data_IF_372983535184
#
_entry.id   IF_372983535184
#
_cell.length_a   1.000
_cell.length_b   1.000
_cell.length_c   1.000
_cell.angle_alpha   90.00
_cell.angle_beta   90.00
_cell.angle_gamma   90.00
#
_symmetry.space_group_name_H-M   'P 1'
#
loop_
_entity.id
_entity.type
_entity.pdbx_description
1 polymer ?
#
# COMPACT_ATOMS: atom_id res chain seq x y z
N UNK A 1 25.57 -43.06 -34.58
CA UNK A 1 25.44 -42.04 -35.11
C UNK A 1 24.77 -41.15 -33.63
N UNK A 2 25.49 -40.14 -33.59
CA UNK A 2 25.35 -39.10 -32.73
C UNK A 2 24.73 -38.32 -32.70
N UNK A 3 23.40 -38.05 -31.61
CA UNK A 3 22.64 -37.05 -31.39
C UNK A 3 23.21 -35.81 -30.57
N UNK A 4 22.77 -34.85 -31.27
CA UNK A 4 23.60 -33.28 -30.92
C UNK A 4 22.55 -32.91 -29.48
N UNK A 5 23.17 -32.31 -28.29
CA UNK A 5 22.02 -31.97 -27.39
C UNK A 5 22.44 -29.96 -27.69
N UNK A 6 21.27 -29.68 -27.49
CA UNK A 6 21.57 -27.78 -27.73
C UNK A 6 21.20 -27.50 -26.41
N UNK A 7 22.05 -26.82 -26.56
CA UNK A 7 22.13 -26.14 -24.92
C UNK A 7 20.72 -25.01 -25.04
N UNK A 8 19.81 -25.25 -24.06
CA UNK A 8 19.00 -24.22 -23.62
C UNK A 8 19.28 -23.37 -22.52
N UNK A 9 19.52 -21.67 -22.92
CA UNK A 9 18.56 -21.22 -22.41
C UNK A 9 18.72 -20.66 -20.97
N UNK A 10 19.99 -20.59 -20.38
CA UNK A 10 20.54 -19.56 -19.14
C UNK A 10 20.82 -18.24 -19.44
N UNK A 11 19.92 -17.92 -19.30
CA UNK A 11 19.61 -15.80 -19.59
C UNK A 11 18.10 -15.39 -18.79
N UNK A 12 18.32 -14.75 -17.63
CA UNK A 12 17.46 -13.70 -17.09
C UNK A 12 17.03 -14.52 -15.45
N UNK A 13 17.93 -14.48 -15.00
CA UNK A 13 17.51 -14.40 -13.40
C UNK A 13 19.22 -13.29 -12.77
N UNK A 14 19.48 -12.32 -12.94
CA UNK A 14 20.20 -11.36 -12.30
C UNK A 14 19.59 -9.85 -12.33
N UNK A 15 18.62 -9.44 -11.23
CA UNK A 15 18.84 -8.22 -11.05
C UNK A 15 17.75 -7.76 -9.91
N UNK A 16 17.59 -8.64 -8.62
CA UNK A 16 17.28 -8.33 -7.41
C UNK A 16 18.21 -8.64 -6.17
N UNK A 17 19.75 -9.17 -6.82
CA UNK A 17 20.33 -10.00 -4.98
C UNK A 17 21.36 -9.16 -4.98
N UNK A 18 20.96 -7.76 -4.82
CA UNK A 18 21.89 -6.63 -4.20
C UNK A 18 22.06 -6.31 -3.02
N UNK A 19 20.36 -6.05 -2.66
CA UNK A 19 20.59 -5.21 -1.46
C UNK A 19 20.95 -6.18 -0.58
N UNK A 20 20.88 -7.34 0.35
CA UNK A 20 21.15 -8.27 1.80
C UNK A 20 22.78 -8.55 1.78
N UNK A 21 23.17 -8.32 0.95
CA UNK A 21 24.80 -9.50 0.88
C UNK A 21 25.94 -8.09 1.66
N UNK A 22 25.68 -6.80 1.87
CA UNK A 22 26.40 -6.25 2.16
C UNK A 22 26.49 -5.69 3.48
N UNK A 23 26.15 -6.05 4.42
CA UNK A 23 25.85 -5.71 5.69
C UNK A 23 26.97 -6.93 6.68
N UNK A 24 27.75 -7.76 6.36
CA UNK A 24 28.86 -8.33 7.44
C UNK A 24 30.02 -8.13 6.72
N UNK A 25 30.65 -7.41 7.19
CA UNK A 25 32.51 -7.16 7.87
C UNK A 25 32.74 -5.73 7.41
N UNK A 26 32.48 -4.91 7.80
CA UNK A 26 33.83 -3.93 8.49
C UNK A 26 34.24 -3.10 9.77
N UNK A 27 34.25 -3.07 10.68
CA UNK A 27 34.78 -2.49 11.82
C UNK A 27 35.83 -2.15 11.67
N UNK A 28 35.78 -0.45 10.83
CA UNK A 28 36.59 0.19 10.72
C UNK A 28 36.54 1.57 11.51
N UNK A 29 37.25 1.89 12.92
CA UNK A 29 37.39 2.53 13.73
C UNK A 29 37.81 4.24 12.70
N UNK A 30 36.16 4.78 12.76
CA UNK A 30 36.37 6.34 12.67
C UNK A 30 36.50 7.10 13.59
N UNK A 31 37.50 7.59 14.06
CA UNK A 31 37.86 9.13 15.13
C UNK A 31 36.33 10.02 15.02
N UNK A 32 35.73 10.08 16.43
CA UNK A 32 35.10 11.24 15.98
C UNK A 32 35.34 12.38 16.11
N UNK A 33 35.21 13.40 15.32
CA UNK A 33 34.64 14.34 15.22
C UNK A 33 33.67 14.85 15.67
N UNK A 34 34.14 15.78 17.20
CA UNK A 34 33.11 16.34 17.68
C UNK A 34 32.13 17.54 17.09
N UNK A 35 31.36 16.86 16.19
CA UNK A 35 30.23 18.24 15.60
C UNK A 35 29.63 18.84 16.61
N UNK A 36 29.11 19.78 17.78
CA UNK A 36 28.41 20.38 18.20
C UNK A 36 26.79 20.29 17.48
N UNK A 37 26.12 19.80 18.22
CA UNK A 37 24.63 19.68 18.01
C UNK A 37 24.18 20.98 17.37
N UNK A 38 23.70 21.17 15.95
CA UNK A 38 22.97 21.94 15.60
C UNK A 38 21.30 22.26 16.27
N UNK A 39 21.14 23.15 17.23
CA UNK A 39 20.15 23.11 18.00
C UNK A 39 18.69 23.63 16.63
N UNK A 40 18.36 23.05 16.40
CA UNK A 40 17.73 23.22 15.40
C UNK A 40 16.34 23.78 15.89
N UNK A 41 16.14 24.83 16.22
CA UNK A 41 14.84 25.58 17.16
C UNK A 41 13.65 25.25 16.05
N UNK A 42 12.74 24.40 16.33
CA UNK A 42 12.02 23.96 15.71
C UNK A 42 10.57 25.13 16.09
N UNK A 43 9.84 25.76 15.46
CA UNK A 43 8.62 26.49 16.10
C UNK A 43 7.88 25.51 16.57
N UNK A 44 8.24 25.26 18.33
CA UNK A 44 7.47 25.06 19.05
C UNK A 44 5.43 25.46 18.37
N UNK A 45 5.02 25.14 17.36
CA UNK A 45 3.38 25.10 16.99
C UNK A 45 2.95 23.23 17.67
N UNK A 46 3.38 23.65 19.25
CA UNK A 46 2.75 22.59 20.24
C UNK A 46 0.99 23.00 20.22
N UNK A 47 0.35 23.79 19.22
CA UNK A 47 -1.03 23.65 19.11
C UNK A 47 -1.35 21.69 18.94
N UNK A 48 -1.63 21.01 20.51
CA UNK A 48 -2.14 20.17 20.08
C UNK A 48 -3.76 19.92 19.31
N UNK A 49 -4.09 19.31 18.20
CA UNK A 49 -5.07 19.44 17.95
C UNK A 49 -6.22 19.17 18.99
N UNK A 50 -7.29 19.86 18.62
CA UNK A 50 -8.47 20.24 19.66
C UNK A 50 -9.29 18.93 19.26
N UNK A 51 -9.61 18.42 20.25
CA UNK A 51 -10.19 17.18 20.28
C UNK A 51 -11.72 17.39 19.29
N UNK A 52 -11.57 16.66 18.06
CA UNK A 52 -12.61 16.40 17.59
C UNK A 52 -11.95 17.40 16.07
N UNK A 53 -10.90 17.70 15.79
CA UNK A 53 -10.02 18.23 14.90
C UNK A 53 -10.11 17.25 13.42
N UNK A 54 -9.74 15.49 13.88
CA UNK A 54 -9.77 14.42 12.93
C UNK A 54 -10.44 13.47 13.03
N UNK A 55 -10.92 12.60 12.43
CA UNK A 55 -11.91 11.55 12.48
C UNK A 55 -11.28 11.06 13.19
N UNK A 56 -11.89 10.51 14.61
CA UNK A 56 -11.42 9.03 15.54
C UNK A 56 -10.92 7.38 14.43
N UNK A 57 -9.70 7.20 14.82
CA UNK A 57 -9.20 5.68 14.23
C UNK A 57 -9.89 4.75 15.04
N UNK A 58 -9.71 3.06 14.17
CA UNK A 58 -9.93 2.17 14.99
C UNK A 58 -8.17 1.81 15.79
N UNK A 59 -8.35 1.74 17.00
CA UNK A 59 -6.99 0.89 17.63
C UNK A 59 -6.69 -0.51 16.42
N UNK A 60 -5.64 -0.55 16.67
CA UNK A 60 -4.20 -1.48 16.09
C UNK A 60 -4.09 -2.73 16.82
N UNK A 61 -3.76 -4.05 16.76
CA UNK A 61 -4.62 -4.63 15.43
C UNK A 61 -5.95 -4.20 15.70
N UNK A 62 -6.64 -4.39 14.56
CA UNK A 62 -8.32 -4.59 14.29
C UNK A 62 -8.29 -5.77 13.21
N UNK A 63 -9.58 -6.79 13.39
CA UNK A 63 -9.51 -7.75 12.56
C UNK A 63 -11.19 -8.20 13.53
N UNK A 64 -12.30 -7.73 12.62
CA UNK A 64 -13.35 -8.56 12.96
C UNK A 64 -13.94 -9.81 12.48
N UNK A 65 -12.77 -9.87 11.11
CA UNK A 65 -12.74 -11.49 10.60
C UNK A 65 -11.27 -11.55 10.76
N UNK A 66 -11.25 -13.67 10.41
CA UNK A 66 -9.91 -14.29 10.14
C UNK A 66 -9.12 -13.10 9.53
N UNK A 67 -9.39 -12.79 8.34
CA UNK A 67 -9.19 -12.57 7.34
C UNK A 67 -8.78 -10.70 7.25
N UNK A 68 -9.37 -10.05 8.00
CA UNK A 68 -8.56 -8.84 8.05
C UNK A 68 -7.97 -8.83 8.74
N UNK A 69 -6.75 -7.48 8.27
CA UNK A 69 -5.30 -7.42 8.93
C UNK A 69 -4.93 -6.02 8.75
N UNK A 70 -6.19 -5.17 9.67
CA UNK A 70 -5.70 -3.79 9.63
C UNK A 70 -4.29 -3.80 10.82
N UNK A 71 -3.35 -4.27 10.26
CA UNK A 71 -2.05 -3.39 11.63
C UNK A 71 -1.81 -2.55 11.36
N UNK A 72 -1.50 -1.55 10.82
CA UNK A 72 -1.32 -0.01 10.77
C UNK A 72 -2.07 1.03 10.65
N UNK A 73 -1.47 1.64 11.46
CA UNK A 73 -2.21 3.10 11.89
C UNK A 73 -1.82 4.25 10.46
N UNK A 74 -2.68 5.47 10.38
CA UNK A 74 -2.34 6.32 9.47
C UNK A 74 -1.22 6.87 9.36
N UNK A 75 -0.32 7.13 8.65
CA UNK A 75 0.98 7.89 8.18
C UNK A 75 0.75 9.08 8.01
N UNK A 76 -0.51 9.97 7.88
CA UNK A 76 -0.39 11.38 7.96
C UNK A 76 -1.99 12.04 8.89
N UNK A 77 -1.89 12.57 9.42
CA UNK A 77 -2.92 13.37 10.23
C UNK A 77 -4.15 13.96 8.90
N UNK A 78 -5.29 13.19 8.54
CA UNK A 78 -5.88 13.79 7.64
C UNK A 78 -6.91 14.62 7.78
N UNK A 79 -7.94 15.43 8.10
CA UNK A 79 -8.70 15.86 8.35
C UNK A 79 -10.39 15.01 7.55
N UNK A 80 -10.15 14.93 6.12
CA UNK A 80 -11.05 14.57 5.25
C UNK A 80 -10.45 13.30 5.31
N UNK A 81 -11.13 12.48 4.46
CA UNK A 81 -10.65 10.74 4.18
C UNK A 81 -10.93 11.36 2.37
N UNK A 82 -10.19 11.99 1.51
CA UNK A 82 -9.88 11.86 0.16
C UNK A 82 -9.43 11.13 -0.16
N UNK A 83 -9.62 10.01 -0.55
CA UNK A 83 -8.44 9.03 -1.02
C UNK A 83 -8.29 9.53 -2.85
N UNK A 84 -7.50 9.36 -3.48
CA UNK A 84 -6.78 9.87 -4.32
C UNK A 84 -7.49 9.31 -5.40
N UNK A 85 -7.63 9.86 -6.67
CA UNK A 85 -8.22 8.79 -8.22
C UNK A 85 -7.72 7.81 -8.33
N UNK A 86 -7.71 6.42 -9.22
CA UNK A 86 -7.25 5.74 -9.65
C UNK A 86 -5.39 5.82 -9.98
N UNK A 87 -4.93 6.70 -10.82
CA UNK A 87 -4.01 6.93 -11.46
C UNK A 87 -3.15 6.90 -9.67
N UNK A 88 -3.27 7.57 -9.07
CA UNK A 88 -2.66 7.18 -7.57
C UNK A 88 -2.97 6.36 -6.34
N UNK A 89 -3.69 5.49 -7.06
CA UNK A 89 -3.92 4.01 -6.11
C UNK A 89 -2.93 3.08 -6.72
N UNK A 90 -2.56 2.23 -5.26
CA UNK A 90 -2.69 0.69 -6.10
C UNK A 90 -2.52 0.26 -7.11
N UNK A 91 -1.62 -0.54 -8.19
CA UNK A 91 -2.05 -1.22 -8.84
C UNK A 91 -2.39 -0.74 -10.33
N UNK A 92 -2.01 0.54 -10.42
CA UNK A 92 -2.33 1.98 -11.50
C UNK A 92 -0.98 1.37 -12.16
N UNK A 93 -1.16 1.28 -13.45
CA UNK A 93 -0.09 1.06 -14.46
C UNK A 93 -0.02 2.29 -15.50
N UNK A 94 1.60 3.17 -15.20
CA UNK A 94 1.84 4.52 -15.96
C UNK A 94 2.23 3.81 -17.27
N UNK A 95 1.64 3.89 -18.48
CA UNK A 95 2.00 3.57 -19.64
C UNK A 95 3.00 4.94 -20.05
N UNK A 96 3.19 6.00 -19.52
CA UNK A 96 4.53 6.42 -19.94
C UNK A 96 5.60 6.29 -18.92
N UNK A 97 5.56 6.24 -18.02
CA UNK A 97 6.96 5.67 -16.94
C UNK A 97 7.27 4.60 -17.44
N UNK A 98 6.26 3.49 -17.49
CA UNK A 98 6.10 2.01 -17.87
C UNK A 98 6.49 0.92 -15.99
N UNK A 99 5.72 1.96 -15.65
CA UNK A 99 5.68 1.76 -14.10
C UNK A 99 4.42 0.84 -13.41
N UNK A 100 4.43 0.69 -12.51
CA UNK A 100 3.15 -0.04 -11.99
C UNK A 100 3.26 0.63 -10.52
N UNK A 101 2.49 1.49 -9.99
CA UNK A 101 2.51 2.24 -8.87
C UNK A 101 1.93 0.94 -7.72
N UNK A 102 3.28 1.10 -6.87
CA UNK A 102 3.18 -0.03 -5.61
C UNK A 102 2.90 0.40 -4.34
N UNK A 103 2.13 1.67 -4.27
CA UNK A 103 1.69 1.95 -2.96
C UNK A 103 0.72 2.90 -3.70
N UNK A 104 0.14 4.10 -2.30
CA UNK A 104 -0.83 4.94 -2.46
C UNK A 104 -0.28 5.96 -2.39
N UNK A 105 -0.96 6.84 -3.25
CA UNK A 105 -0.12 8.21 -3.04
C UNK A 105 -1.70 9.10 -1.78
N UNK A 106 -1.05 9.48 -1.07
CA UNK A 106 -1.43 10.86 -0.25
C UNK A 106 -1.58 11.92 0.01
N UNK A 107 -2.35 12.58 -0.95
CA UNK A 107 -2.21 14.14 -0.68
C UNK A 107 -2.20 14.97 0.35
N UNK A 108 -1.40 15.71 0.30
CA UNK A 108 -1.15 16.43 1.69
C UNK A 108 -0.35 18.28 1.19
N UNK A 109 0.21 18.99 2.14
CA UNK A 109 0.25 19.94 1.88
C UNK A 109 2.24 19.65 2.25
N UNK A 110 3.25 20.13 1.68
CA UNK A 110 4.41 20.51 2.01
C UNK A 110 4.89 21.04 3.41
N UNK A 111 5.69 20.04 4.38
CA UNK A 111 6.20 20.24 5.41
C UNK A 111 5.12 19.07 6.46
N UNK A 112 4.03 19.07 6.33
CA UNK A 112 2.97 18.06 6.74
C UNK A 112 3.79 16.95 7.02
N UNK A 113 3.75 16.70 8.40
CA UNK A 113 4.16 15.29 9.76
C UNK A 113 4.11 14.31 8.94
N UNK A 114 5.37 13.06 8.57
CA UNK A 114 4.55 11.76 8.42
C UNK A 114 4.76 10.98 9.18
N UNK A 115 4.23 10.63 9.79
CA UNK A 115 4.16 9.15 11.23
C UNK A 115 4.21 8.16 10.70
N UNK A 116 5.20 7.16 11.74
CA UNK A 116 5.26 5.27 11.96
C UNK A 116 4.01 5.12 11.70
N UNK A 117 3.36 4.05 10.70
CA UNK A 117 2.21 3.81 10.53
C UNK A 117 2.19 2.70 11.71
N UNK A 118 2.98 1.84 12.12
CA UNK A 118 3.14 0.79 13.29
C UNK A 118 4.86 0.71 14.02
N UNK A 119 4.99 0.37 15.10
CA UNK A 119 6.12 0.10 15.83
C UNK A 119 7.36 -1.16 14.96
N UNK A 120 8.57 -0.60 15.14
CA UNK A 120 9.31 -0.99 14.70
C UNK A 120 10.56 -0.71 14.46
N UNK A 121 11.75 -0.80 13.60
CA UNK A 121 13.19 -0.01 13.44
C UNK A 121 13.21 0.21 11.86
N UNK A 122 13.25 1.54 12.26
CA UNK A 122 14.10 2.09 10.60
C UNK A 122 15.24 1.66 10.07
N UNK A 123 15.00 0.90 8.44
CA UNK A 123 16.29 0.02 8.55
C UNK A 123 16.36 0.94 7.12
N UNK A 124 16.09 2.09 6.75
CA UNK A 124 16.56 2.85 5.68
C UNK A 124 15.94 4.51 6.13
N UNK A 125 16.84 5.68 5.94
CA UNK A 125 16.62 6.63 6.08
C UNK A 125 17.14 7.71 5.14
N UNK A 126 16.77 8.27 4.04
CA UNK A 126 17.28 9.10 3.34
C UNK A 126 16.86 8.70 1.47
N UNK A 127 18.25 9.45 0.73
CA UNK A 127 18.27 9.19 -0.97
C UNK A 127 18.52 7.51 -1.16
N UNK A 128 17.91 6.83 -1.63
CA UNK A 128 18.80 5.51 -2.65
C UNK A 128 18.06 4.55 -1.80
N UNK A 129 17.02 4.40 -1.91
CA UNK A 129 16.10 3.20 -1.12
C UNK A 129 16.61 1.76 -2.06
N UNK A 130 16.30 2.27 -3.43
CA UNK A 130 16.34 1.25 -4.72
C UNK A 130 17.49 0.37 -4.34
N UNK A 131 18.58 1.59 -4.28
CA UNK A 131 20.08 0.93 -4.71
C UNK A 131 20.72 0.56 -3.15
N UNK A 132 20.25 1.18 -2.55
CA UNK A 132 20.98 1.00 -0.67
C UNK A 132 22.10 1.98 -0.62
N UNK A 133 22.38 2.81 -1.30
CA UNK A 133 23.60 3.62 -1.58
C UNK A 133 22.93 5.15 -2.07
N UNK A 134 23.38 5.84 -1.51
CA UNK A 134 22.77 7.46 -2.14
C UNK A 134 22.62 7.56 -3.48
N UNK A 135 21.77 8.21 -3.94
CA UNK A 135 21.11 8.07 -5.19
C UNK A 135 20.17 9.45 -5.24
N UNK A 136 20.46 10.35 -5.33
CA UNK A 136 19.69 11.23 -5.73
C UNK A 136 18.99 11.96 -6.90
N UNK A 137 19.22 10.34 -7.91
CA UNK A 137 17.62 10.47 -9.01
C UNK A 137 17.06 8.92 -8.64
N UNK A 138 17.16 8.85 -7.35
CA UNK A 138 16.01 7.53 -6.73
C UNK A 138 14.63 8.20 -6.86
N UNK A 139 13.72 7.48 -7.70
CA UNK A 139 12.40 7.64 -7.90
C UNK A 139 11.78 7.93 -6.57
N UNK A 140 12.07 6.97 -5.37
CA UNK A 140 11.31 7.74 -4.06
C UNK A 140 11.93 8.87 -3.28
N UNK A 141 12.89 9.57 -4.02
CA UNK A 141 13.61 10.12 -3.16
C UNK A 141 14.20 10.78 -1.76
N UNK A 142 13.74 11.37 -1.14
CA UNK A 142 13.99 10.98 0.49
C UNK A 142 13.28 9.89 0.53
N UNK A 143 13.32 9.10 1.45
CA UNK A 143 12.37 7.88 1.98
C UNK A 143 12.83 7.28 3.21
N UNK A 144 11.42 6.70 4.05
CA UNK A 144 12.10 5.98 5.51
C UNK A 144 11.19 4.88 5.11
N UNK A 145 11.94 3.72 5.42
CA UNK A 145 11.78 2.11 5.86
C UNK A 145 12.07 1.84 6.79
N UNK A 146 10.95 1.27 7.27
CA UNK A 146 10.38 0.63 8.69
C UNK A 146 10.22 -0.69 8.74
N UNK A 147 11.11 -1.46 9.21
CA UNK A 147 10.66 -2.81 9.48
C UNK A 147 9.89 -3.08 10.79
N UNK A 148 8.96 -3.59 10.91
CA UNK A 148 7.50 -3.97 11.60
C UNK A 148 8.20 -5.03 12.86
N UNK A 149 7.88 -4.85 14.22
CA UNK A 149 8.49 -5.37 14.90
C UNK A 149 7.57 -6.58 15.31
N UNK A 150 6.38 -6.59 14.79
CA UNK A 150 4.96 -7.63 14.14
C UNK A 150 5.30 -8.53 12.76
N UNK A 151 4.90 -9.19 12.36
CA UNK A 151 4.49 -10.05 11.28
C UNK A 151 3.05 -9.99 10.79
N UNK A 152 3.07 -10.36 9.33
CA UNK A 152 1.74 -11.32 9.11
C UNK A 152 2.11 -13.15 8.68
N UNK A 153 1.25 -13.91 8.76
CA UNK A 153 1.51 -15.23 8.93
C UNK A 153 2.94 -15.53 8.45
N UNK A 154 3.37 -15.30 9.17
CA UNK A 154 5.21 -15.49 9.37
C UNK A 154 6.16 -14.88 8.40
N UNK A 155 5.28 -14.16 7.52
CA UNK A 155 6.18 -12.90 7.14
C UNK A 155 6.72 -11.70 7.71
N UNK A 156 8.02 -11.18 7.40
CA UNK A 156 8.51 -10.16 7.96
C UNK A 156 7.21 -9.07 7.50
N UNK A 157 6.90 -7.59 8.14
CA UNK A 157 5.99 -6.65 7.80
C UNK A 157 7.63 -5.38 7.29
N UNK A 158 6.94 -4.47 6.57
CA UNK A 158 7.72 -3.47 6.03
C UNK A 158 6.68 -2.48 5.74
N UNK A 159 7.30 -1.07 5.93
CA UNK A 159 6.44 -0.18 5.52
C UNK A 159 7.52 0.89 4.90
N UNK A 160 6.91 1.73 3.27
CA UNK A 160 7.96 2.67 2.78
C UNK A 160 7.37 3.64 2.91
N UNK A 161 7.79 5.38 3.03
CA UNK A 161 6.98 6.40 3.25
C UNK A 161 8.45 7.34 2.09
N UNK A 162 7.58 7.76 0.69
CA UNK A 162 8.23 8.21 -0.17
C UNK A 162 8.38 9.72 -0.03
N UNK A 163 8.81 10.27 -1.16
CA UNK A 163 8.57 12.08 -1.48
C UNK A 163 8.81 12.73 -0.16
N UNK A 164 9.28 12.08 0.65
CA UNK A 164 9.35 13.41 1.96
C UNK A 164 10.61 14.38 1.40
N UNK A 165 9.97 15.67 2.03
CA UNK A 165 10.87 16.86 2.18
C UNK A 165 12.23 16.57 3.05
N UNK A 166 11.89 15.64 4.32
CA UNK A 166 13.39 15.27 4.90
C UNK A 166 12.96 14.27 5.77
N UNK A 167 13.95 13.27 6.26
CA UNK A 167 13.75 12.15 7.02
C UNK A 167 14.03 12.82 8.33
N UNK A 168 13.65 12.89 9.70
CA UNK A 168 14.30 13.26 10.94
C UNK A 168 14.24 12.17 11.98
N UNK A 169 14.39 10.65 11.44
CA UNK A 169 14.70 9.48 11.95
C UNK A 169 16.25 9.13 11.10
N UNK A 170 17.07 8.14 11.88
CA UNK A 170 18.05 7.56 11.06
C UNK A 170 18.08 5.82 11.04
N UNK A 171 18.87 5.11 10.17
CA UNK A 171 19.05 3.72 10.64
C UNK A 171 19.15 3.42 12.05
N UNK A 172 18.30 2.34 12.19
CA UNK A 172 18.39 1.69 13.55
C UNK A 172 17.96 2.27 14.66
N UNK A 173 17.19 3.18 14.26
CA UNK A 173 15.85 4.26 15.39
C UNK A 173 15.22 3.27 15.28
N UNK A 174 14.91 2.84 16.94
CA UNK A 174 13.42 2.40 16.99
C UNK A 174 12.29 3.20 17.01
N UNK A 175 10.87 3.20 16.64
CA UNK A 175 9.81 4.13 16.81
C UNK A 175 8.68 3.04 16.61
N UNK A 176 7.64 4.46 17.20
CA UNK A 176 6.67 3.42 17.60
C UNK A 176 5.30 3.93 16.37
N UNK A 177 4.51 3.81 16.91
CA UNK A 177 3.08 3.82 16.07
C UNK A 177 2.54 5.52 16.56
N UNK A 178 2.77 5.98 15.35
CA UNK A 178 2.32 7.64 15.39
C UNK A 178 3.70 8.33 15.67
N UNK A 179 4.67 8.06 16.11
CA UNK A 179 6.43 8.73 16.03
C UNK A 179 6.28 9.72 14.91
N UNK A 180 6.45 10.95 14.85
CA UNK A 180 7.10 11.60 13.27
C UNK A 180 8.49 10.82 13.19
N UNK A 181 8.24 10.61 11.82
CA UNK A 181 9.45 9.95 11.16
C UNK A 181 10.31 10.85 9.90
N UNK A 182 9.02 12.03 9.41
CA UNK A 182 9.63 12.48 8.47
C UNK A 182 8.40 13.67 7.93
N UNK A 183 8.64 14.65 6.73
CA UNK A 183 7.75 15.63 6.54
C UNK A 183 7.63 15.48 5.04
N UNK A 184 5.93 15.42 4.64
CA UNK A 184 5.87 15.42 3.37
C UNK A 184 6.54 16.19 2.01
N UNK A 185 6.67 16.18 0.98
CA UNK A 185 8.12 16.95 0.48
C UNK A 185 7.01 16.75 -1.19
N UNK A 186 8.35 16.89 -2.58
CA UNK A 186 7.89 16.54 -4.01
C UNK A 186 9.68 16.29 -4.18
N UNK A 187 10.03 15.40 -3.43
CA UNK A 187 11.27 14.63 -3.84
C UNK A 187 11.15 13.69 -4.74
N UNK A 188 12.28 13.19 -5.85
CA UNK A 188 12.36 12.30 -6.43
C UNK A 188 11.26 11.87 -7.91
N UNK A 189 10.61 10.81 -7.99
CA UNK A 189 9.86 11.43 -9.42
C UNK A 189 8.29 11.50 -8.95
N UNK A 190 7.77 12.91 -8.74
CA UNK A 190 6.12 13.04 -8.67
C UNK A 190 5.77 14.14 -9.05
N UNK A 191 4.37 14.48 -9.48
CA UNK A 191 3.81 15.40 -10.03
C UNK A 191 3.56 16.57 -8.99
N UNK A 192 3.28 16.33 -7.61
CA UNK A 192 2.93 17.28 -6.74
C UNK A 192 3.25 16.68 -5.27
N UNK A 193 2.84 17.89 -4.47
CA UNK A 193 2.85 17.14 -2.89
C UNK A 193 2.04 15.97 -2.55
N UNK A 194 2.67 15.02 -2.01
CA UNK A 194 1.99 13.49 -1.52
C UNK A 194 3.11 12.91 -0.35
N UNK A 195 2.19 12.21 0.25
CA UNK A 195 3.08 10.98 0.91
C UNK A 195 2.82 9.84 -0.33
N UNK A 196 3.89 9.37 -0.77
CA UNK A 196 3.72 8.08 -1.71
C UNK A 196 4.20 6.58 -0.20
N UNK A 197 3.12 5.75 -0.06
CA UNK A 197 3.25 4.75 1.26
C UNK A 197 2.79 3.83 0.39
N UNK A 198 3.98 2.51 0.94
CA UNK A 198 4.17 0.94 0.72
C UNK A 198 3.63 0.41 1.72
N UNK A 199 3.33 -0.63 1.56
CA UNK A 199 3.26 -2.03 2.20
C UNK A 199 3.95 -2.85 1.78
N UNK A 200 4.59 -3.71 2.44
CA UNK A 200 5.73 -5.12 1.75
C UNK A 200 5.27 -6.03 2.56
N UNK A 201 5.08 -7.39 2.24
CA UNK A 201 5.20 -8.57 3.01
C UNK A 201 6.83 -9.21 2.70
N UNK A 202 7.91 -9.81 3.59
CA UNK A 202 8.46 -10.76 3.35
C UNK A 202 8.69 -11.69 3.30
N UNK A 203 8.91 -13.11 2.56
CA UNK A 203 8.88 -14.68 2.62
C UNK A 203 9.97 -14.49 2.32
N UNK A 204 11.25 -15.14 2.93
CA UNK A 204 12.85 -15.48 2.39
C UNK A 204 13.51 -14.28 2.45
N UNK A 205 13.55 -14.04 0.95
CA UNK A 205 14.21 -13.09 0.26
C UNK A 205 13.46 -12.37 -0.91
N UNK A 206 12.25 -12.49 -0.79
CA UNK A 206 11.47 -11.64 -2.20
C UNK A 206 10.63 -10.90 -1.22
N UNK A 207 10.59 -9.61 -1.30
CA UNK A 207 9.45 -8.82 -0.50
C UNK A 207 8.25 -8.43 -1.57
N UNK A 208 6.74 -8.89 -1.74
CA UNK A 208 5.96 -8.55 -1.86
C UNK A 208 5.04 -7.18 -1.65
N UNK A 209 5.09 -6.45 -2.50
CA UNK A 209 4.02 -4.91 -2.32
C UNK A 209 2.48 -6.01 -2.46
N UNK A 210 2.18 -5.24 -1.38
CA UNK A 210 0.55 -5.11 -0.85
C UNK A 210 -0.15 -4.05 -0.98
N UNK A 211 -1.52 -3.85 -1.02
CA UNK A 211 -2.14 -2.83 -1.37
C UNK A 211 -2.57 -2.50 0.22
N UNK A 212 -1.94 -1.01 0.33
CA UNK A 212 -1.95 -0.49 1.56
C UNK A 212 -3.39 -0.17 2.35
N UNK A 213 -4.52 -0.39 1.08
CA UNK A 213 -5.45 0.28 1.75
C UNK A 213 -6.06 -1.39 2.17
N UNK A 214 -5.68 -2.13 2.32
CA UNK A 214 -6.00 -3.63 3.19
C UNK A 214 -5.35 -3.64 4.35
N UNK A 215 -4.49 -2.66 5.02
CA UNK A 215 -3.66 -2.91 6.24
C UNK A 215 -3.71 -1.66 6.95
N UNK A 216 -4.19 -0.71 6.95
CA UNK A 216 -4.43 0.46 7.43
C UNK A 216 -5.98 0.46 7.77
N UNK A 217 -5.81 0.62 9.43
CA UNK A 217 -7.64 1.00 10.01
C UNK A 217 -8.03 2.03 8.98
N UNK A 218 -9.48 1.77 9.00
CA UNK A 218 -10.20 2.93 8.80
C UNK A 218 -10.65 3.83 9.94
N UNK A 219 -10.92 4.77 9.42
CA UNK A 219 -11.74 5.90 10.53
C UNK A 219 -12.96 4.79 11.47
N UNK A 220 -13.24 5.71 12.66
CA UNK A 220 -14.65 4.82 13.50
C UNK A 220 -15.80 5.36 12.46
N UNK A 221 -16.52 4.57 12.53
CA UNK A 221 -17.79 4.50 11.16
C UNK A 221 -17.36 4.25 10.11
N UNK A 222 -16.08 3.47 9.32
CA UNK A 222 -15.66 3.45 8.29
C UNK A 222 -15.17 1.90 8.15
N UNK A 223 -15.81 1.79 6.82
CA UNK A 223 -15.00 0.12 6.58
C UNK A 223 -14.41 0.28 5.31
N UNK A 224 -13.99 -1.05 4.57
CA UNK A 224 -12.97 -1.00 3.18
C UNK A 224 -13.89 -2.23 2.78
N UNK A 225 -14.18 -1.60 0.91
CA UNK A 225 -14.73 -2.88 0.29
C UNK A 225 -13.98 -2.99 -0.87
N UNK A 226 -13.29 -4.04 -0.88
CA UNK A 226 -12.77 -5.10 -1.62
C UNK A 226 -13.17 -5.76 -2.48
N UNK A 227 -12.40 -6.76 -3.42
CA UNK A 227 -13.29 -7.03 -4.71
C UNK A 227 -12.46 -7.74 -5.83
N UNK A 228 -13.23 -8.30 -6.34
CA UNK A 228 -13.05 -9.39 -7.62
C UNK A 228 -13.80 -8.58 -8.68
N UNK A 229 -13.00 -8.23 -9.80
CA UNK A 229 -14.02 -8.17 -11.21
C UNK A 229 -13.99 -8.99 -12.25
N UNK A 230 -14.17 -9.51 -12.48
CA UNK A 230 -14.23 -11.03 -13.67
C UNK A 230 -14.80 -11.45 -14.84
N UNK A 231 -14.19 -12.06 -15.59
CA UNK A 231 -15.38 -11.52 -17.09
C UNK A 231 -16.00 -13.80 -16.12
N UNK A 232 -16.82 -14.06 -17.41
CA UNK A 232 -17.82 -15.27 -17.47
C UNK A 232 -16.91 -16.48 -17.24
N UNK A 233 -15.50 -16.41 -17.63
CA UNK A 233 -14.61 -17.23 -17.35
C UNK A 233 -14.07 -17.49 -15.92
N UNK A 234 -14.09 -16.32 -15.17
CA UNK A 234 -13.07 -15.67 -13.88
C UNK A 234 -12.11 -15.30 -13.83
N UNK A 235 -11.51 -14.21 -15.13
CA UNK A 235 -10.38 -13.63 -15.45
C UNK A 235 -10.72 -12.63 -15.05
N UNK A 236 -9.59 -11.89 -14.24
CA UNK A 236 -10.00 -9.99 -14.24
C UNK A 236 -10.06 -10.01 -15.11
N UNK A 237 -10.64 -8.42 -14.92
CA UNK A 237 -11.21 -7.53 -16.05
C UNK A 237 -10.13 -6.68 -15.83
N UNK A 238 -8.92 -5.78 -16.35
CA UNK A 238 -8.16 -4.98 -15.64
C UNK A 238 -8.56 -3.68 -16.28
N UNK A 239 -8.27 -2.52 -15.83
CA UNK A 239 -8.57 -1.16 -15.76
C UNK A 239 -10.28 -1.03 -15.93
N UNK A 240 -10.71 -1.39 -15.26
CA UNK A 240 -12.48 -1.97 -15.40
C UNK A 240 -13.07 -1.11 -14.06
N UNK A 241 -13.52 0.04 -15.01
CA UNK A 241 -14.44 1.48 -14.16
C UNK A 241 -15.87 0.09 -14.11
N UNK A 242 -16.11 0.74 -12.46
CA UNK A 242 -17.65 0.70 -12.49
C UNK A 242 -17.86 1.63 -10.74
N UNK A 243 -19.14 2.35 -10.85
CA UNK A 243 -19.59 3.06 -9.61
C UNK A 243 -19.86 2.25 -8.26
N UNK A 244 -19.94 3.11 -7.13
CA UNK A 244 -20.63 2.89 -5.98
C UNK A 244 -21.14 3.53 -5.55
N UNK A 245 -22.10 4.07 -5.29
CA UNK A 245 -23.44 5.22 -5.06
C UNK A 245 -23.53 4.80 -3.23
N UNK A 246 -23.74 5.87 -2.37
CA UNK A 246 -23.85 5.95 -1.39
C UNK A 246 -25.64 5.98 -1.17
N UNK A 247 -26.57 5.14 -0.68
CA UNK A 247 -28.20 5.32 -0.58
C UNK A 247 -28.38 6.27 0.28
N UNK A 248 -27.71 6.67 0.86
CA UNK A 248 -27.92 7.65 2.29
C UNK A 248 -27.97 9.18 1.34
N UNK A 249 -26.48 9.26 1.07
CA UNK A 249 -25.78 10.65 1.05
C UNK A 249 -25.90 10.29 -0.55
N UNK A 250 -26.12 9.50 -1.37
CA UNK A 250 -26.50 9.80 -3.08
C UNK A 250 -24.70 10.39 -3.60
N UNK A 251 -23.53 10.38 -2.64
CA UNK A 251 -22.49 10.29 -3.50
C UNK A 251 -22.01 9.14 -4.09
N UNK A 252 -21.05 9.77 -4.81
CA UNK A 252 -20.95 8.53 -6.07
C UNK A 252 -19.34 8.14 -6.00
N UNK A 253 -18.53 7.03 -5.74
CA UNK A 253 -17.29 6.99 -6.09
C UNK A 253 -17.33 6.33 -7.49
N UNK A 254 -16.30 6.76 -8.23
CA UNK A 254 -15.86 5.51 -9.42
C UNK A 254 -14.69 5.19 -9.31
N UNK A 255 -14.60 3.72 -9.51
CA UNK A 255 -13.72 3.13 -9.03
C UNK A 255 -13.23 2.00 -10.50
N UNK A 256 -11.49 2.23 -10.43
CA UNK A 256 -11.08 0.98 -11.66
C UNK A 256 -10.28 0.26 -10.94
N UNK A 257 -10.32 -1.13 -11.27
CA UNK A 257 -9.59 -2.06 -11.12
C UNK A 257 -8.37 -2.00 -11.56
N UNK A 258 -7.32 -2.90 -10.86
CA UNK A 258 -5.97 -2.75 -11.11
C UNK A 258 -5.21 -2.51 -12.68
N UNK A 259 -4.56 -2.19 -13.04
CA UNK A 259 -4.34 -1.74 -14.45
C UNK A 259 -3.82 -3.57 -15.46
N UNK A 260 -3.38 -4.25 -14.65
CA UNK A 260 -2.86 -5.40 -15.43
C UNK A 260 -3.29 -6.66 -14.74
N UNK A 261 -3.16 -7.95 -15.45
CA UNK A 261 -3.79 -8.77 -15.22
C UNK A 261 -2.29 -9.45 -14.18
N UNK A 262 -3.01 -9.17 -13.32
CA UNK A 262 -1.97 -9.25 -11.77
C UNK A 262 -1.60 -11.26 -11.91
N UNK A 263 -1.24 -11.85 -12.84
CA UNK A 263 -1.14 -13.27 -12.81
C UNK A 263 0.41 -13.13 -11.76
N UNK A 264 1.01 -12.53 -11.30
CA UNK A 264 2.45 -12.51 -10.46
C UNK A 264 1.44 -12.46 -8.93
N UNK A 265 1.78 -13.50 -7.94
CA UNK A 265 1.31 -13.73 -7.09
C UNK A 265 1.54 -12.60 -6.09
N UNK A 266 2.72 -11.98 -6.24
CA UNK A 266 3.28 -10.90 -5.36
C UNK A 266 1.96 -9.55 -5.15
N UNK A 267 1.19 -9.27 -6.15
CA UNK A 267 0.43 -8.12 -5.91
C UNK A 267 -0.88 -8.47 -5.28
N UNK A 268 -1.70 -9.22 -5.16
CA UNK A 268 -2.92 -9.17 -4.71
C UNK A 268 -2.72 -9.96 -3.33
N UNK A 269 -3.55 -9.33 -2.07
CA UNK A 269 -3.68 -10.60 -0.72
C UNK A 269 -3.94 -11.74 -1.28
N UNK A 270 -3.25 -12.71 -0.70
CA UNK A 270 -2.76 -14.02 -1.17
C UNK A 270 -4.71 -15.13 -0.31
N UNK A 271 -5.06 -13.95 0.30
CA UNK A 271 -6.58 -14.74 0.26
C UNK A 271 -7.92 -14.16 -0.05
N UNK A 272 -7.65 -12.40 -0.21
CA UNK A 272 -8.52 -12.41 -1.33
C UNK A 272 -8.81 -12.24 -2.69
N UNK A 273 -7.41 -12.38 -3.09
CA UNK A 273 -6.75 -12.04 -4.64
C UNK A 273 -7.64 -11.04 -5.50
N UNK A 274 -7.79 -9.91 -4.97
CA UNK A 274 -8.55 -8.49 -4.99
C UNK A 274 -8.27 -8.45 -6.75
N UNK A 275 -8.53 -7.67 -7.04
CA UNK A 275 -8.23 -6.63 -8.47
C UNK A 275 -8.53 -4.70 -8.16
N UNK A 276 -9.21 -4.96 -6.72
CA UNK A 276 -9.43 -3.69 -6.22
C UNK A 276 -9.71 -3.40 -4.84
N UNK A 277 -9.74 -2.58 -4.70
CA UNK A 277 -9.79 -1.83 -2.91
C UNK A 277 -10.29 -0.32 -2.67
N UNK A 278 -11.35 -0.02 -1.92
CA UNK A 278 -11.83 1.08 -1.75
C UNK A 278 -11.98 1.33 -0.06
N UNK A 279 -10.81 2.05 0.21
CA UNK A 279 -10.93 2.18 1.60
C UNK A 279 -11.92 3.20 2.20
N UNK A 280 -12.03 3.32 3.54
CA UNK A 280 -12.73 4.71 4.48
C UNK A 280 -14.52 5.15 3.09
N UNK A 281 -15.25 4.05 2.94
CA UNK A 281 -16.70 4.32 3.29
C UNK A 281 -17.05 3.94 4.81
N UNK A 282 -17.81 5.30 4.25
CA UNK A 282 -19.24 5.55 5.74
C UNK A 282 -19.61 4.27 5.73
N UNK A 283 -19.92 3.33 6.95
CA UNK A 283 -21.01 2.44 7.05
C UNK A 283 -22.30 2.92 6.31
N UNK A 284 -23.15 1.50 5.86
CA UNK A 284 -23.89 1.79 5.44
C UNK A 284 -24.72 1.13 4.00
N UNK A 285 -25.54 1.33 3.64
CA UNK A 285 -26.24 0.82 2.25
C UNK A 285 -25.24 1.62 0.88
N UNK A 286 -24.95 0.74 -0.33
CA UNK A 286 -24.44 1.11 -1.57
C UNK A 286 -25.21 0.26 -2.55
N UNK A 287 -25.38 1.21 -3.60
CA UNK A 287 -25.33 0.45 -5.11
C UNK A 287 -24.39 0.33 -5.48
N UNK A 288 -23.81 -0.97 -5.86
CA UNK A 288 -22.71 -0.93 -6.78
C UNK A 288 -22.94 -1.33 -8.16
N UNK A 289 -22.37 -1.01 -9.34
CA UNK A 289 -23.19 -1.12 -10.61
C UNK A 289 -21.73 -1.09 -11.78
N UNK A 290 -21.94 -1.76 -12.37
CA UNK A 290 -20.91 -2.27 -13.84
C UNK A 290 -21.38 -2.26 -15.15
N UNK A 291 -20.85 -1.67 -16.27
CA UNK A 291 -21.38 -2.43 -17.86
C UNK A 291 -20.57 -3.37 -17.61
N UNK A 292 -21.25 -4.46 -18.54
CA UNK A 292 -20.30 -5.95 -19.09
C UNK A 292 -21.22 -6.44 -20.49
N UNK A 293 -20.72 -6.46 -21.25
CA UNK A 293 -21.31 -7.32 -22.66
C UNK A 293 -22.25 -6.11 -22.85
N UNK A 294 -22.73 -5.34 -23.29
CA UNK A 294 -23.66 -4.12 -23.50
C UNK A 294 -25.05 -4.41 -22.52
N UNK A 295 -24.81 -5.26 -21.17
CA UNK A 295 -25.90 -5.31 -20.19
C UNK A 295 -25.26 -4.67 -18.60
N UNK A 296 -25.89 -3.88 -17.86
CA UNK A 296 -26.04 -3.04 -17.12
C UNK A 296 -26.51 -3.81 -15.88
N UNK A 297 -25.48 -4.06 -14.82
CA UNK A 297 -25.46 -5.27 -14.04
C UNK A 297 -25.52 -3.68 -12.14
N UNK A 298 -26.26 -4.22 -11.59
CA UNK A 298 -26.24 -3.21 -10.31
C UNK A 298 -26.58 -4.20 -9.05
N UNK A 299 -26.55 -4.38 -7.90
CA UNK A 299 -26.43 -4.63 -6.76
C UNK A 299 -26.52 -3.78 -5.31
N UNK A 300 -26.96 -4.32 -4.10
CA UNK A 300 -26.98 -3.44 -3.70
C UNK A 300 -25.80 -3.92 -2.12
N UNK A 301 -25.32 -3.61 -1.41
CA UNK A 301 -24.22 -4.00 -0.42
C UNK A 301 -24.02 -3.53 0.76
N UNK A 302 -23.85 -3.83 1.99
CA UNK A 302 -23.70 -2.92 3.39
C UNK A 302 -22.70 -2.66 3.21
N UNK A 303 -21.72 -2.02 4.23
CA UNK A 303 -20.36 -1.82 4.33
C UNK A 303 -20.55 -1.55 5.84
N UNK A 304 -20.13 -2.54 6.19
CA UNK A 304 -19.89 -2.77 8.24
C UNK A 304 -18.60 -1.65 8.07
N UNK A 305 -18.67 -1.03 9.28
CA UNK A 305 -17.42 -0.26 9.86
C UNK A 305 -16.53 -1.48 10.37
N UNK A 306 -15.41 -0.83 10.55
CA UNK A 306 -14.42 -1.65 10.98
C UNK A 306 -13.62 -3.21 10.14
N UNK A 307 -14.55 -2.93 8.87
CA UNK A 307 -13.72 -4.57 8.58
C UNK A 307 -13.67 -4.39 6.81
N UNK A 308 -13.11 -5.40 6.09
CA UNK A 308 -13.25 -5.36 4.66
C UNK A 308 -14.67 -6.34 4.27
N UNK A 309 -15.38 -5.48 3.40
CA UNK A 309 -16.29 -6.06 2.82
C UNK A 309 -15.92 -6.10 1.53
N UNK A 310 -16.60 -7.71 0.91
CA UNK A 310 -15.49 -8.29 0.18
C UNK A 310 -17.03 -8.75 -1.24
N UNK A 311 -16.63 -8.15 -2.44
CA UNK A 311 -17.57 -8.35 -3.42
C UNK A 311 -17.02 -9.26 -4.61
N UNK A 312 -17.69 -10.15 -5.46
CA UNK A 312 -17.26 -10.81 -6.79
C UNK A 312 -18.34 -10.57 -7.24
N UNK A 313 -17.72 -9.75 -8.82
CA UNK A 313 -18.36 -9.55 -10.00
C UNK A 313 -18.09 -10.70 -10.93
N UNK A 314 -19.17 -11.48 -11.52
CA UNK A 314 -18.53 -12.75 -12.30
C UNK A 314 -19.52 -12.76 -13.83
N UNK A 315 -18.87 -11.58 -14.46
CA UNK A 315 -19.90 -11.57 -15.74
C UNK A 315 -20.95 -11.05 -15.78
N UNK A 316 -21.72 -12.33 -16.46
CA UNK A 316 -23.31 -12.89 -16.77
C UNK A 316 -24.04 -13.28 -15.36
N UNK A 317 -22.86 -13.86 -14.40
CA UNK A 317 -23.60 -14.10 -13.44
C UNK A 317 -23.78 -12.92 -12.19
N UNK A 318 -23.53 -11.54 -12.94
CA UNK A 318 -23.48 -10.26 -11.86
C UNK A 318 -22.64 -10.44 -10.62
N UNK A 319 -22.88 -9.99 -9.46
CA UNK A 319 -22.27 -9.41 -8.39
C UNK A 319 -22.80 -10.43 -7.34
N UNK A 320 -22.01 -11.02 -6.39
CA UNK A 320 -21.66 -11.92 -5.09
C UNK A 320 -21.05 -11.34 -4.27
N UNK A 321 -21.71 -11.82 -3.47
CA UNK A 321 -21.30 -10.82 -1.77
C UNK A 321 -21.14 -12.23 -1.14
N UNK A 322 -19.98 -11.45 -0.03
CA UNK A 322 -19.16 -12.84 0.84
C UNK A 322 -17.96 -12.74 0.95
N UNK A 323 -16.77 -13.15 1.50
CA UNK A 323 -15.54 -13.38 2.05
C UNK A 323 -15.55 -14.34 0.50
N UNK A 324 -13.88 -14.76 0.18
CA UNK A 324 -13.85 -15.79 -0.46
C UNK A 324 -13.82 -17.16 -0.29
N UNK A 325 -14.94 -17.72 -0.74
CA UNK A 325 -14.45 -19.37 0.37
C UNK A 325 -13.06 -19.59 -0.49
N UNK A 326 -12.53 -20.29 0.00
CA UNK A 326 -11.19 -21.22 0.34
C UNK A 326 -11.13 -22.16 -0.69
N UNK A 327 -11.01 -21.18 -1.99
CA UNK A 327 -10.70 -22.56 -2.99
C UNK A 327 -8.94 -22.98 -3.27
N UNK A 328 -9.34 -24.59 -3.92
CA UNK A 328 -8.01 -25.05 -3.31
C UNK A 328 -6.93 -24.25 -4.14
N UNK A 329 -5.59 -24.23 -3.55
CA UNK A 329 -4.70 -23.55 -3.81
C UNK A 329 -4.06 -23.46 -5.59
N UNK A 330 -4.98 -25.38 -5.95
CA UNK A 330 -4.83 -25.60 -7.59
C UNK A 330 -5.45 -25.01 -8.33
N UNK A 331 -6.86 -24.09 -8.58
CA UNK A 331 -7.65 -23.12 -9.46
C UNK A 331 -6.85 -21.81 -9.58
N UNK A 332 -5.58 -21.14 -9.07
CA UNK A 332 -4.86 -20.83 -9.64
C UNK A 332 -3.66 -20.91 -10.69
N UNK A 333 -3.54 -21.98 -10.75
CA UNK A 333 -2.03 -22.56 -11.21
C UNK A 333 -2.22 -22.78 -13.31
N UNK A 334 -3.61 -21.77 -13.37
CA UNK A 334 -3.43 -21.90 -15.04
C UNK A 334 -3.54 -20.61 -15.63
#
# INVERSE_FOLDING_TARGET
>A
MKAAIRPSTLLRLALCTGVLAGLLLSKSSVMANSSTPVDLDFPETTETPEPGQYPALYDVPLALSMHDHFLLTRPLIIEEVTWPTSDFRYGFFDTKTNSLHTGIDMVSEIGEPVLAAGDGEVIFAGYGLIKGTLDMDDPYGIAVMIKHSFGFEGNTLYTVYGHLQKAIVEDGQIVKAGDPIGTVGITGNTSGPHLHFEVRLQDGQDAAVQNPELWLAPPLGHGVLAGRIQNDRGNFLPSKSFSLKSMETGKIWKITTYSQNLTNRHLNDDYFHENFVLHDLPEGTYEISTYYNYGFYKAEIEIAPGAINFVTFRGKQGFVFGYPEISDPAEFLH
#
